data_IF_433522864115
#
_entry.id   IF_433522864115
#
_cell.length_a   1.000
_cell.length_b   1.000
_cell.length_c   1.000
_cell.angle_alpha   90.00
_cell.angle_beta   90.00
_cell.angle_gamma   90.00
#
_symmetry.space_group_name_H-M   'P 1'
#
loop_
_entity.id
_entity.type
_entity.pdbx_description
1 polymer ?
#
# COMPACT_ATOMS: atom_id res chain seq x y z
N UNK A 1 -62.00 -60.24 -19.19
CA UNK A 1 -60.89 -59.34 -19.84
C UNK A 1 -60.84 -58.34 -19.21
N UNK A 2 -60.26 -58.37 -17.83
CA UNK A 2 -60.26 -56.89 -17.57
C UNK A 2 -59.18 -56.89 -16.95
N UNK A 3 -58.25 -55.53 -16.45
CA UNK A 3 -57.17 -55.26 -15.37
C UNK A 3 -55.60 -55.55 -15.64
N UNK A 4 -55.36 -54.30 -17.07
CA UNK A 4 -53.67 -54.13 -17.16
C UNK A 4 -53.41 -53.09 -16.93
N UNK A 5 -54.08 -51.89 -16.29
CA UNK A 5 -54.18 -50.58 -16.61
C UNK A 5 -53.59 -49.49 -15.13
N UNK A 6 -54.10 -50.43 -13.57
CA UNK A 6 -53.55 -49.62 -12.53
C UNK A 6 -52.09 -49.89 -12.48
N UNK A 7 -51.17 -50.46 -12.83
CA UNK A 7 -49.92 -50.76 -12.73
C UNK A 7 -48.64 -49.61 -12.76
N UNK A 8 -49.03 -48.90 -14.01
CA UNK A 8 -48.52 -47.64 -14.24
C UNK A 8 -47.97 -46.08 -13.67
N UNK A 9 -48.67 -45.81 -12.80
CA UNK A 9 -48.97 -44.72 -12.11
C UNK A 9 -47.72 -44.57 -11.21
N UNK A 10 -47.73 -45.65 -10.05
CA UNK A 10 -46.82 -45.47 -9.31
C UNK A 10 -45.12 -45.15 -9.61
N UNK A 11 -44.90 -45.62 -10.84
CA UNK A 11 -43.62 -45.71 -10.93
C UNK A 11 -43.21 -44.45 -11.48
N UNK A 12 -43.89 -43.79 -12.28
CA UNK A 12 -43.77 -42.37 -12.95
C UNK A 12 -44.13 -41.08 -11.94
N UNK A 13 -44.58 -41.32 -10.70
CA UNK A 13 -44.14 -40.29 -9.74
C UNK A 13 -43.20 -40.57 -9.01
N UNK A 14 -43.09 -42.09 -8.78
CA UNK A 14 -41.45 -41.94 -8.27
C UNK A 14 -40.27 -40.99 -8.49
N UNK A 15 -40.52 -41.70 -10.20
CA UNK A 15 -39.11 -40.72 -10.70
C UNK A 15 -39.37 -39.42 -11.25
N UNK A 16 -40.52 -38.46 -10.93
CA UNK A 16 -40.64 -37.23 -10.62
C UNK A 16 -39.98 -36.53 -9.29
N UNK A 17 -40.50 -37.28 -8.13
CA UNK A 17 -40.35 -36.96 -6.85
C UNK A 17 -38.49 -36.97 -7.19
N UNK A 18 -37.55 -37.69 -7.22
CA UNK A 18 -36.19 -38.00 -7.04
C UNK A 18 -35.71 -36.87 -7.98
N UNK A 19 -36.35 -36.48 -9.38
CA UNK A 19 -35.70 -35.63 -10.27
C UNK A 19 -36.30 -34.21 -9.49
N UNK A 20 -37.05 -33.77 -8.44
CA UNK A 20 -37.33 -32.60 -8.06
C UNK A 20 -36.07 -32.38 -6.23
N UNK A 21 -36.15 -33.62 -6.12
CA UNK A 21 -35.05 -33.92 -5.30
C UNK A 21 -33.85 -33.57 -5.51
N UNK A 22 -33.31 -33.81 -6.46
CA UNK A 22 -32.15 -33.87 -7.27
C UNK A 22 -31.86 -32.32 -7.56
N UNK A 23 -32.91 -31.68 -7.80
CA UNK A 23 -32.75 -30.24 -8.65
C UNK A 23 -32.80 -29.31 -7.05
N UNK A 24 -33.35 -29.84 -6.55
CA UNK A 24 -33.32 -29.43 -4.54
C UNK A 24 -31.57 -29.05 -4.11
N UNK A 25 -31.05 -30.50 -3.95
CA UNK A 25 -30.14 -30.38 -3.67
C UNK A 25 -29.00 -30.19 -4.30
N UNK A 26 -29.13 -30.03 -5.81
CA UNK A 26 -27.95 -29.27 -6.81
C UNK A 26 -28.16 -27.89 -6.22
N UNK A 27 -29.33 -27.01 -6.25
CA UNK A 27 -29.23 -25.90 -5.56
C UNK A 27 -28.98 -25.68 -4.59
N UNK A 28 -28.85 -26.49 -3.22
CA UNK A 28 -28.76 -26.06 -2.31
C UNK A 28 -27.10 -26.13 -2.16
N UNK A 29 -26.46 -27.32 -3.01
CA UNK A 29 -24.81 -26.73 -3.10
C UNK A 29 -24.46 -26.43 -3.51
N UNK A 30 -25.26 -25.42 -5.11
CA UNK A 30 -24.38 -24.13 -5.20
C UNK A 30 -24.61 -23.06 -4.34
N UNK A 31 -26.01 -23.00 -3.61
CA UNK A 31 -25.73 -21.76 -2.36
C UNK A 31 -24.71 -21.96 -1.57
N UNK A 32 -24.47 -23.22 -1.13
CA UNK A 32 -23.12 -23.19 -0.48
C UNK A 32 -22.01 -22.81 -0.52
N UNK A 33 -21.56 -23.31 -2.05
CA UNK A 33 -20.22 -22.80 -2.65
C UNK A 33 -20.37 -21.62 -2.85
N UNK A 34 -21.36 -20.84 -3.24
CA UNK A 34 -21.20 -19.40 -2.99
C UNK A 34 -21.18 -18.83 -2.00
N UNK A 35 -22.09 -19.08 -0.89
CA UNK A 35 -22.00 -18.54 0.47
C UNK A 35 -20.24 -19.03 1.02
N UNK A 36 -19.51 -19.91 0.59
CA UNK A 36 -17.86 -20.10 0.93
C UNK A 36 -17.36 -19.31 0.05
N UNK A 37 -17.85 -19.08 -1.09
CA UNK A 37 -16.96 -18.01 -1.99
C UNK A 37 -17.33 -16.93 -1.38
N UNK A 38 -18.02 -15.98 -1.01
CA UNK A 38 -18.14 -14.53 -0.35
C UNK A 38 -17.26 -14.85 1.10
N UNK A 39 -17.65 -15.95 2.01
CA UNK A 39 -16.75 -16.08 3.11
C UNK A 39 -15.29 -15.66 2.63
N UNK A 40 -14.20 -16.26 1.52
CA UNK A 40 -13.55 -16.28 0.89
C UNK A 40 -12.73 -14.77 0.50
N UNK A 41 -13.76 -14.03 -0.30
CA UNK A 41 -13.69 -12.87 -0.87
C UNK A 41 -13.47 -11.77 -0.21
N UNK A 42 -14.61 -11.85 1.10
CA UNK A 42 -14.29 -11.26 2.21
C UNK A 42 -13.16 -11.05 3.55
N UNK A 43 -12.62 -12.04 3.83
CA UNK A 43 -11.70 -12.10 4.40
C UNK A 43 -10.47 -12.03 3.20
N UNK A 44 -10.36 -12.27 2.42
CA UNK A 44 -9.42 -11.48 1.34
C UNK A 44 -9.39 -9.52 1.48
N UNK A 45 -10.39 -9.35 1.42
CA UNK A 45 -10.44 -7.76 1.26
C UNK A 45 -10.18 -7.22 2.78
N UNK A 46 -10.43 -8.25 3.73
CA UNK A 46 -10.05 -7.39 4.86
C UNK A 46 -8.69 -7.29 5.45
N UNK A 47 -7.86 -8.31 5.06
CA UNK A 47 -6.52 -8.55 5.07
C UNK A 47 -6.16 -7.09 3.91
N UNK A 48 -6.05 -7.18 2.77
CA UNK A 48 -6.08 -6.71 1.77
C UNK A 48 -6.09 -4.64 2.51
N UNK A 49 -7.59 -4.57 3.05
CA UNK A 49 -7.31 -3.41 3.65
C UNK A 49 -6.65 -3.02 4.43
N UNK A 50 -5.94 -3.74 5.65
CA UNK A 50 -5.15 -3.48 6.95
C UNK A 50 -3.92 -3.61 6.42
N UNK A 51 -3.13 -4.26 4.76
CA UNK A 51 -2.10 -4.18 4.63
C UNK A 51 -1.52 -2.93 3.33
N UNK A 52 -2.97 -2.24 3.13
CA UNK A 52 -3.08 -0.94 2.15
C UNK A 52 -2.97 -0.20 3.36
N UNK A 53 -3.02 -0.01 4.01
CA UNK A 53 -2.82 1.05 5.42
C UNK A 53 -1.63 1.19 5.97
N UNK A 54 -1.27 -0.28 6.19
CA UNK A 54 0.49 -0.60 6.39
C UNK A 54 1.26 -0.05 5.07
N UNK A 55 1.31 0.22 4.44
CA UNK A 55 2.18 0.51 3.06
C UNK A 55 1.55 2.14 3.20
N UNK A 56 0.62 2.74 2.72
CA UNK A 56 0.29 4.22 2.86
C UNK A 56 1.23 4.47 4.12
N UNK A 57 1.58 4.34 5.67
CA UNK A 57 1.91 4.68 6.50
C UNK A 57 3.18 4.90 6.02
N UNK A 58 3.57 3.36 6.02
CA UNK A 58 5.54 3.14 5.23
C UNK A 58 5.52 4.43 3.91
N UNK A 59 4.94 4.45 3.06
CA UNK A 59 4.98 5.19 2.12
C UNK A 59 5.35 6.83 2.30
N UNK A 60 4.58 7.05 2.97
CA UNK A 60 4.50 8.58 3.72
C UNK A 60 5.80 8.72 4.79
N UNK A 61 6.15 7.64 5.68
CA UNK A 61 7.82 8.33 5.85
C UNK A 61 8.95 7.73 5.37
N UNK A 62 9.08 6.72 4.02
CA UNK A 62 9.78 6.84 3.26
C UNK A 62 9.99 8.17 2.40
N UNK A 63 8.51 9.00 2.40
CA UNK A 63 8.24 9.94 1.64
C UNK A 63 8.83 11.48 2.21
N UNK A 64 8.50 11.40 3.49
CA UNK A 64 9.24 12.69 4.26
C UNK A 64 11.03 12.10 4.65
N UNK A 65 11.44 10.94 4.28
CA UNK A 65 13.08 10.58 4.77
C UNK A 65 13.50 11.05 3.38
N UNK A 66 13.14 10.92 2.44
CA UNK A 66 13.43 11.25 1.00
C UNK A 66 13.72 12.46 1.05
N UNK A 67 12.72 13.16 1.23
CA UNK A 67 12.73 14.90 1.16
C UNK A 67 13.77 15.11 2.00
N UNK A 68 13.96 14.74 3.61
CA UNK A 68 15.18 15.34 4.14
C UNK A 68 16.36 14.94 3.55
N UNK A 69 16.70 14.13 3.18
CA UNK A 69 17.44 13.22 2.18
C UNK A 69 18.34 14.41 1.22
N UNK A 70 16.68 14.75 0.61
CA UNK A 70 17.10 15.59 -0.57
C UNK A 70 17.53 16.98 0.16
N UNK A 71 17.23 17.61 1.21
CA UNK A 71 17.46 18.77 1.96
C UNK A 71 19.59 18.85 2.54
N UNK A 72 19.20 17.52 3.11
CA UNK A 72 20.85 17.15 3.06
C UNK A 72 21.48 17.46 1.78
N UNK A 73 21.47 16.52 0.92
CA UNK A 73 22.12 16.59 -0.59
C UNK A 73 22.19 18.34 -1.01
N UNK A 74 21.09 19.13 -1.12
CA UNK A 74 20.96 20.07 -1.47
C UNK A 74 22.35 21.42 -0.33
N UNK A 75 22.48 21.11 0.56
CA UNK A 75 22.78 21.84 1.54
C UNK A 75 24.39 21.25 1.71
N UNK A 76 24.89 20.09 1.61
CA UNK A 76 26.10 19.66 1.14
C UNK A 76 26.27 19.98 -0.16
N UNK A 77 25.07 20.19 -1.09
CA UNK A 77 25.81 20.80 -2.29
C UNK A 77 26.18 22.35 -2.91
N UNK A 78 25.50 23.44 -1.70
CA UNK A 78 26.09 24.56 -1.47
C UNK A 78 26.92 25.11 -0.98
N UNK A 79 26.96 23.86 0.54
CA UNK A 79 28.56 23.70 1.44
C UNK A 79 29.49 23.44 -0.05
N UNK A 80 29.52 22.58 -0.84
CA UNK A 80 30.40 22.16 -1.67
C UNK A 80 30.71 23.11 -2.77
N UNK A 81 29.97 23.95 -3.36
CA UNK A 81 30.39 25.54 -4.47
C UNK A 81 30.71 25.90 -3.76
N UNK A 82 30.46 26.62 -2.46
CA UNK A 82 31.27 27.75 -1.51
C UNK A 82 32.66 26.87 -1.14
N UNK A 83 32.60 25.93 -1.40
CA UNK A 83 33.95 25.22 -0.29
C UNK A 83 34.97 25.77 -1.48
N UNK A 84 36.19 26.46 -1.99
CA UNK A 84 36.89 26.79 -2.47
C UNK A 84 36.75 28.28 -3.75
N UNK A 85 35.97 28.13 -3.15
CA UNK A 85 35.36 30.21 -3.52
C UNK A 85 36.11 30.63 -2.81
N UNK A 86 36.92 31.80 -3.18
CA UNK A 86 37.74 32.93 -2.99
C UNK A 86 36.86 33.51 -1.46
N UNK A 87 35.67 33.89 -1.13
CA UNK A 87 34.52 34.13 -0.54
C UNK A 87 34.27 33.33 0.45
N UNK A 88 34.31 31.75 0.18
CA UNK A 88 34.68 31.19 1.45
C UNK A 88 35.62 31.03 1.93
N UNK A 89 36.82 31.02 1.65
CA UNK A 89 38.28 31.72 1.88
C UNK A 89 38.69 32.65 3.10
N UNK A 90 38.35 33.65 2.55
CA UNK A 90 37.77 34.91 3.12
C UNK A 90 36.71 35.10 4.08
N UNK A 91 35.81 34.25 3.89
CA UNK A 91 34.84 34.58 5.17
C UNK A 91 35.63 33.51 6.46
N UNK A 92 36.35 32.22 6.26
CA UNK A 92 36.86 31.77 7.49
C UNK A 92 38.27 32.46 7.56
N UNK A 93 38.69 33.07 6.94
CA UNK A 93 39.88 33.68 7.20
C UNK A 93 39.42 35.13 8.50
N UNK A 94 38.15 35.28 7.79
CA UNK A 94 37.80 36.93 8.81
C UNK A 94 37.68 36.05 9.93
N UNK A 95 36.19 35.52 10.20
CA UNK A 95 35.40 34.75 11.31
C UNK A 95 36.33 34.11 11.88
N UNK A 96 36.84 33.10 11.45
CA UNK A 96 38.10 32.04 12.39
C UNK A 96 39.25 32.82 12.88
N UNK A 97 40.37 33.60 11.83
CA UNK A 97 41.55 33.97 12.04
C UNK A 97 41.52 35.38 12.18
N UNK A 98 40.98 35.75 12.32
CA UNK A 98 40.27 37.15 12.54
C UNK A 98 41.76 38.24 11.74
N UNK A 99 41.60 37.37 10.20
CA UNK A 99 42.93 37.96 8.82
C UNK A 99 41.63 38.73 8.34
N UNK A 100 42.47 39.68 7.88
CA UNK A 100 41.75 41.26 6.66
C UNK A 100 42.93 41.11 6.05
N UNK A 101 42.19 41.82 4.74
CA UNK A 101 43.29 42.27 3.54
C UNK A 101 43.80 43.56 3.55
N UNK A 102 44.81 43.82 3.33
CA UNK A 102 45.73 44.80 3.41
C UNK A 102 45.72 46.05 3.37
N UNK A 103 44.53 46.26 2.82
CA UNK A 103 43.73 47.21 2.61
C UNK A 103 42.83 47.77 3.41
N UNK A 104 42.68 47.21 4.85
CA UNK A 104 41.29 47.05 5.70
C UNK A 104 41.67 48.00 6.60
N UNK A 105 41.52 49.26 7.31
CA UNK A 105 41.28 49.49 8.21
C UNK A 105 40.50 48.54 9.93
N UNK A 106 41.48 48.29 10.89
CA UNK A 106 40.16 47.19 11.98
C UNK A 106 39.94 48.76 12.79
N UNK A 107 38.83 48.81 13.47
CA UNK A 107 38.62 49.31 14.93
C UNK A 107 38.12 48.35 15.61
N UNK A 108 38.75 48.31 16.70
CA UNK A 108 38.72 47.84 18.50
C UNK A 108 38.09 48.92 19.04
N UNK A 109 37.35 48.36 19.93
CA UNK A 109 36.45 49.22 20.82
C UNK A 109 37.12 48.39 22.24
N UNK A 110 37.47 49.07 22.87
CA UNK A 110 38.46 48.75 24.34
C UNK A 110 37.40 48.83 25.28
#
# INVERSE_FOLDING_TARGET
MSSKRILSYSKQERHREKKTERGIVGKIMLGLVFVIALAFVFSILVKQNKEMERLKLKERDLRAELELAKLEELEILDLSNKAGSSEFVERIARDELGLVTADEYIFVED
#
